data_IF_344027008984
#
_entry.id   IF_344027008984
#
_cell.length_a   1.000
_cell.length_b   1.000
_cell.length_c   1.000
_cell.angle_alpha   90.00
_cell.angle_beta   90.00
_cell.angle_gamma   90.00
#
_symmetry.space_group_name_H-M   'P 1'
#
loop_
_entity.id
_entity.type
_entity.pdbx_description
1 polymer ?
#
# COMPACT_ATOMS: atom_id res chain seq x y z
N UNK A 1 18.14 15.56 -45.42
CA UNK A 1 18.26 15.50 -43.65
C UNK A 1 17.39 14.09 -43.02
N UNK A 2 17.45 13.12 -43.52
CA UNK A 2 16.04 12.27 -42.31
C UNK A 2 16.44 12.51 -41.18
N UNK A 3 15.33 12.79 -40.06
CA UNK A 3 15.47 13.01 -38.82
C UNK A 3 15.39 11.54 -38.40
N UNK A 4 16.57 10.99 -37.79
CA UNK A 4 16.16 9.34 -37.12
C UNK A 4 16.12 9.57 -36.11
N UNK A 5 15.39 10.97 -35.75
CA UNK A 5 14.28 10.38 -34.52
C UNK A 5 13.36 10.76 -34.47
N UNK A 6 12.10 10.01 -35.39
CA UNK A 6 11.08 10.51 -34.66
C UNK A 6 10.88 10.34 -33.44
N UNK A 7 10.55 11.55 -33.22
CA UNK A 7 9.30 11.57 -31.70
C UNK A 7 8.77 10.02 -31.40
N UNK A 8 9.67 9.08 -30.61
CA UNK A 8 8.51 8.27 -29.98
C UNK A 8 8.73 8.98 -28.68
N UNK A 9 7.06 9.34 -28.70
CA UNK A 9 6.83 10.08 -27.10
C UNK A 9 6.87 8.86 -25.77
N UNK A 10 8.70 8.01 -25.71
CA UNK A 10 8.94 7.00 -24.63
C UNK A 10 8.72 7.83 -23.53
N UNK A 11 7.41 6.79 -23.23
CA UNK A 11 7.22 6.54 -21.85
C UNK A 11 8.33 6.07 -21.38
N UNK A 12 8.98 6.70 -20.24
CA UNK A 12 10.19 6.45 -19.89
C UNK A 12 9.77 6.16 -18.33
N UNK A 13 8.73 6.16 -17.62
CA UNK A 13 8.33 6.08 -16.62
C UNK A 13 6.32 5.87 -16.39
N UNK A 14 5.65 5.11 -16.37
CA UNK A 14 4.38 4.65 -15.61
C UNK A 14 4.29 4.48 -14.45
N UNK A 15 3.82 5.93 -13.92
CA UNK A 15 3.19 5.77 -11.98
C UNK A 15 2.20 5.86 -12.04
N UNK A 16 1.06 5.16 -11.59
CA UNK A 16 -0.06 4.82 -11.53
C UNK A 16 -0.97 5.49 -10.16
N UNK A 17 -0.64 6.69 -10.51
CA UNK A 17 -1.10 7.88 -9.66
C UNK A 17 -0.81 8.22 -8.35
N UNK A 18 -1.82 9.13 -7.14
CA UNK A 18 -1.20 9.45 -6.39
C UNK A 18 0.20 9.45 -5.44
N UNK A 19 1.07 9.94 -6.16
CA UNK A 19 2.39 10.01 -6.42
C UNK A 19 2.91 11.12 -5.70
N UNK A 20 3.67 11.65 -4.83
CA UNK A 20 4.77 12.91 -5.42
C UNK A 20 5.91 12.92 -5.85
N UNK A 21 6.46 13.21 -7.10
CA UNK A 21 7.52 13.45 -7.73
C UNK A 21 8.14 14.75 -6.99
N UNK A 22 9.14 14.64 -5.91
CA UNK A 22 10.12 15.36 -5.73
C UNK A 22 11.12 16.07 -6.49
N UNK A 23 11.40 17.39 -5.96
CA UNK A 23 12.38 18.06 -7.35
C UNK A 23 13.35 17.49 -7.21
N UNK A 24 13.79 17.58 -8.56
CA UNK A 24 15.01 17.04 -9.06
C UNK A 24 15.29 15.50 -8.84
N UNK A 25 13.98 15.18 -8.75
CA UNK A 25 14.35 13.10 -9.25
C UNK A 25 14.40 12.99 -10.63
N UNK A 26 15.50 12.51 -10.90
CA UNK A 26 15.23 11.68 -12.54
C UNK A 26 15.44 10.03 -12.52
N UNK A 27 13.80 10.60 -13.08
CA UNK A 27 12.88 9.09 -13.11
C UNK A 27 12.35 8.89 -14.93
N UNK A 28 13.29 9.95 -15.83
CA UNK A 28 13.03 9.97 -16.84
C UNK A 28 14.08 9.04 -18.27
N UNK A 29 14.00 9.10 -19.49
CA UNK A 29 14.32 8.18 -20.69
C UNK A 29 15.95 8.39 -20.29
N UNK A 30 15.45 6.73 -20.68
CA UNK A 30 16.95 5.70 -20.46
C UNK A 30 17.29 5.56 -21.62
N UNK A 31 18.19 6.72 -22.76
CA UNK A 31 18.34 5.91 -24.02
C UNK A 31 20.00 5.65 -23.83
N UNK A 32 19.88 4.07 -24.44
CA UNK A 32 21.25 3.50 -23.67
C UNK A 32 22.15 2.88 -25.06
N UNK A 33 21.79 3.87 -26.64
CA UNK A 33 22.22 3.37 -27.97
C UNK A 33 22.17 1.75 -28.32
N UNK A 34 21.59 0.60 -27.33
CA UNK A 34 21.48 -0.65 -27.54
C UNK A 34 20.68 -1.21 -27.80
N UNK A 35 19.60 -0.91 -27.09
CA UNK A 35 18.43 -1.15 -27.30
C UNK A 35 17.24 -0.01 -27.45
N UNK A 36 15.72 -0.92 -27.39
CA UNK A 36 14.59 -0.07 -27.20
C UNK A 36 14.60 0.89 -25.79
N UNK A 37 14.35 1.85 -25.24
CA UNK A 37 14.27 2.27 -23.61
C UNK A 37 13.55 1.50 -22.42
N UNK A 38 14.31 1.17 -21.35
CA UNK A 38 13.62 0.46 -20.57
C UNK A 38 12.91 1.58 -19.46
N UNK A 39 11.71 0.75 -18.93
CA UNK A 39 10.59 1.56 -18.26
C UNK A 39 11.11 1.46 -16.64
N UNK A 40 10.67 2.42 -15.97
CA UNK A 40 10.29 2.38 -14.39
C UNK A 40 8.75 2.39 -14.46
N UNK A 41 7.88 0.99 -13.67
CA UNK A 41 7.10 1.15 -13.76
C UNK A 41 6.71 0.78 -12.01
N UNK A 42 6.06 2.18 -11.66
CA UNK A 42 5.82 2.71 -10.12
C UNK A 42 3.68 2.76 -9.93
N UNK A 43 3.89 2.02 -8.69
CA UNK A 43 2.50 1.68 -8.53
C UNK A 43 2.11 3.07 -7.45
N UNK A 44 0.61 2.93 -7.29
CA UNK A 44 0.27 4.56 -6.53
C UNK A 44 0.41 4.80 -5.30
N UNK A 45 1.25 5.98 -4.73
CA UNK A 45 1.59 6.57 -3.70
C UNK A 45 3.08 6.61 -3.98
N UNK A 46 3.85 6.50 -5.58
CA UNK A 46 4.88 6.09 -5.56
C UNK A 46 5.52 7.10 -4.84
N UNK A 47 6.82 7.94 -3.96
CA UNK A 47 7.29 9.32 -3.78
C UNK A 47 8.99 9.20 -3.69
N UNK A 48 9.27 9.32 -4.89
CA UNK A 48 10.74 9.70 -5.02
C UNK A 48 11.47 10.95 -3.68
N UNK A 49 12.12 10.65 -3.17
CA UNK A 49 12.75 11.85 -2.23
C UNK A 49 13.38 13.01 -3.17
N UNK A 50 13.56 14.25 -2.45
CA UNK A 50 14.59 15.15 -3.71
C UNK A 50 16.15 14.39 -4.20
N UNK A 51 16.00 14.98 -5.42
CA UNK A 51 17.42 14.64 -6.41
C UNK A 51 17.53 13.48 -5.97
N UNK A 52 16.71 12.09 -6.03
CA UNK A 52 16.42 10.59 -6.41
C UNK A 52 16.75 10.53 -7.54
N UNK A 53 18.05 9.67 -8.07
CA UNK A 53 18.15 9.22 -9.24
C UNK A 53 18.09 7.50 -9.38
N UNK A 54 17.54 7.34 -10.64
CA UNK A 54 17.27 5.71 -10.82
C UNK A 54 17.49 4.79 -11.96
N UNK A 55 17.88 4.17 -11.99
CA UNK A 55 18.69 3.07 -13.42
C UNK A 55 17.45 2.58 -13.78
N UNK A 56 17.10 2.27 -15.05
CA UNK A 56 16.04 1.48 -15.97
C UNK A 56 16.94 0.22 -15.74
N UNK A 57 15.50 -0.67 -16.21
CA UNK A 57 14.84 -1.17 -15.63
C UNK A 57 14.40 -0.97 -14.32
N UNK A 58 13.68 0.14 -13.64
CA UNK A 58 12.59 -0.91 -12.19
C UNK A 58 11.45 -1.00 -12.22
N UNK A 59 10.97 -1.48 -11.05
CA UNK A 59 9.62 -1.39 -10.44
C UNK A 59 9.26 -1.34 -9.27
N UNK A 60 8.65 -0.66 -8.98
CA UNK A 60 8.15 -0.33 -6.97
C UNK A 60 6.86 -0.60 -7.01
N UNK A 61 6.35 -1.17 -6.11
CA UNK A 61 5.03 -1.61 -5.23
C UNK A 61 4.34 -0.29 -4.47
N UNK A 62 3.16 -0.23 -4.49
CA UNK A 62 2.25 0.61 -4.42
C UNK A 62 3.55 1.59 -2.82
N UNK A 63 2.96 2.62 -2.52
CA UNK A 63 3.64 3.56 -1.49
C UNK A 63 5.22 3.10 -1.02
N UNK A 64 6.10 2.88 -2.02
CA UNK A 64 7.18 2.94 -2.09
C UNK A 64 7.44 4.48 -2.01
N UNK A 65 8.18 4.92 -0.56
CA UNK A 65 8.91 6.31 -0.87
C UNK A 65 10.43 5.61 -0.77
N UNK A 66 11.27 6.92 -1.62
CA UNK A 66 12.54 6.64 -1.52
C UNK A 66 13.12 7.79 -1.08
N UNK A 67 14.33 7.34 -0.21
CA UNK A 67 15.50 8.96 0.43
C UNK A 67 16.16 9.03 -0.92
N UNK A 68 16.62 10.27 -0.40
CA UNK A 68 17.42 11.11 -1.23
C UNK A 68 18.65 9.69 -1.81
N UNK A 69 18.93 9.86 -2.66
CA UNK A 69 20.41 9.09 -3.12
C UNK A 69 20.25 8.98 -4.63
N UNK A 70 21.35 8.56 -5.00
CA UNK A 70 21.33 7.55 -6.51
C UNK A 70 21.08 6.16 -6.59
N UNK A 71 20.30 5.77 -6.75
CA UNK A 71 19.70 4.32 -7.28
C UNK A 71 20.58 3.23 -8.43
N UNK A 72 22.05 2.94 -8.45
CA UNK A 72 22.47 2.53 -9.98
C UNK A 72 22.31 1.79 -10.28
N UNK A 73 21.47 0.85 -9.95
CA UNK A 73 21.19 -0.75 -10.24
C UNK A 73 19.79 -0.86 -10.49
N UNK A 74 19.30 -1.73 -11.44
CA UNK A 74 17.79 -2.38 -11.93
C UNK A 74 17.70 -2.62 -10.71
N UNK A 75 15.69 -2.52 -9.97
CA UNK A 75 15.75 -2.56 -8.94
C UNK A 75 13.78 -3.39 -8.85
N UNK A 76 14.03 -4.52 -8.26
CA UNK A 76 12.12 -5.36 -8.13
C UNK A 76 11.97 -4.93 -6.62
N UNK A 77 11.09 -3.76 -6.26
CA UNK A 77 10.62 -3.48 -5.04
C UNK A 77 9.20 -4.15 -4.74
N UNK A 78 9.17 -5.27 -4.40
CA UNK A 78 7.99 -6.03 -4.23
C UNK A 78 7.05 -5.28 -2.87
N UNK A 79 7.96 -5.03 -1.68
CA UNK A 79 7.40 -4.60 -0.89
C UNK A 79 6.65 -3.36 -0.53
N UNK A 80 5.05 -3.22 -0.50
CA UNK A 80 4.19 -2.03 -0.42
C UNK A 80 4.50 -1.17 0.62
N UNK A 81 4.24 -0.19 0.97
CA UNK A 81 4.35 1.27 1.66
C UNK A 81 5.33 1.06 2.44
N UNK A 82 6.48 0.71 1.48
CA UNK A 82 8.16 0.71 2.33
C UNK A 82 8.75 2.05 1.96
N UNK A 83 9.52 2.37 3.15
CA UNK A 83 10.99 3.13 2.98
C UNK A 83 12.31 2.80 2.49
N UNK A 84 12.72 2.70 1.01
CA UNK A 84 13.85 2.56 0.45
C UNK A 84 15.11 3.64 0.94
N UNK A 85 15.90 3.03 1.07
CA UNK A 85 17.14 4.00 1.33
C UNK A 85 18.27 3.23 0.18
N UNK A 86 19.46 3.72 -0.33
CA UNK A 86 20.69 3.16 -0.46
C UNK A 86 21.55 3.80 0.61
N UNK A 87 22.19 2.69 1.30
CA UNK A 87 22.83 2.96 2.87
C UNK A 87 24.48 3.01 1.92
N UNK A 88 25.26 3.86 1.30
CA UNK A 88 26.68 3.88 0.74
C UNK A 88 27.39 3.56 1.83
N UNK A 89 27.57 4.15 2.71
CA UNK A 89 28.56 3.70 3.60
C UNK A 89 28.95 2.06 4.23
N UNK A 90 27.64 1.68 4.33
CA UNK A 90 26.77 -0.15 4.96
C UNK A 90 27.73 -0.84 3.22
N UNK A 91 27.23 0.00 2.16
CA UNK A 91 27.53 -1.00 1.04
C UNK A 91 26.16 -1.97 1.15
N UNK A 92 24.73 -1.34 0.98
CA UNK A 92 24.07 -2.10 1.02
C UNK A 92 22.52 -1.08 0.54
N UNK A 93 21.63 -1.59 -0.12
CA UNK A 93 20.21 -1.24 0.00
C UNK A 93 19.41 -1.41 0.83
N UNK A 94 18.45 -0.71 1.74
CA UNK A 94 17.88 -1.17 2.83
C UNK A 94 16.84 -0.94 2.44
N UNK A 95 15.19 -1.64 2.79
CA UNK A 95 14.06 -1.77 2.67
C UNK A 95 13.60 -2.18 3.98
N UNK A 96 12.64 -0.75 4.53
CA UNK A 96 11.59 -0.57 5.82
C UNK A 96 10.07 -1.01 4.88
N UNK A 97 9.83 -1.74 5.09
CA UNK A 97 8.19 -2.44 4.71
C UNK A 97 7.18 -1.50 5.76
N UNK A 98 6.56 -1.31 5.82
CA UNK A 98 4.99 -0.89 6.28
C UNK A 98 5.98 0.75 7.15
N UNK A 99 6.54 1.43 6.22
CA UNK A 99 7.00 2.64 6.98
C UNK A 99 5.97 3.43 7.07
N UNK A 100 5.03 4.02 6.00
CA UNK A 100 4.21 5.28 5.99
C UNK A 100 2.93 4.59 7.74
N UNK A 101 2.86 3.05 7.78
CA UNK A 101 1.89 2.99 9.02
C UNK A 101 2.73 3.10 10.26
N UNK A 102 3.90 2.67 9.96
CA UNK A 102 4.91 2.82 11.31
C UNK A 102 5.25 3.81 11.90
N UNK A 103 5.58 5.05 11.04
CA UNK A 103 6.49 6.12 10.93
C UNK A 103 5.82 7.27 10.32
N UNK A 104 4.53 7.21 9.71
CA UNK A 104 4.71 8.32 8.71
C UNK A 104 2.88 8.96 8.45
N UNK A 105 2.13 7.83 9.58
CA UNK A 105 0.59 7.84 9.50
C UNK A 105 -0.20 9.48 9.19
N UNK A 106 0.30 10.24 9.48
CA UNK A 106 -0.07 11.49 9.22
C UNK A 106 -0.22 11.85 7.58
N UNK A 107 1.07 11.55 7.16
CA UNK A 107 1.14 12.11 5.51
C UNK A 107 0.20 11.25 4.95
N UNK A 108 0.53 9.28 5.22
CA UNK A 108 -0.75 8.83 4.42
C UNK A 108 -2.29 9.00 4.83
N UNK A 109 -2.75 9.25 5.86
CA UNK A 109 -4.50 9.62 6.27
C UNK A 109 -4.36 10.82 5.15
N UNK A 110 -3.85 11.39 5.67
CA UNK A 110 -3.57 13.10 5.21
C UNK A 110 -4.14 13.22 3.83
N UNK A 111 -3.32 12.13 2.54
CA UNK A 111 -3.20 12.18 1.76
C UNK A 111 -4.15 11.29 0.79
N UNK A 112 -4.96 10.68 1.29
CA UNK A 112 -6.23 10.10 0.92
C UNK A 112 -7.20 11.04 1.06
N UNK A 113 -7.38 11.87 2.08
CA UNK A 113 -8.21 13.17 1.92
C UNK A 113 -8.26 14.44 1.18
N UNK A 114 -6.54 14.65 0.86
CA UNK A 114 -6.33 15.85 0.43
C UNK A 114 -6.47 15.51 -1.22
N UNK A 115 -6.50 14.34 -1.78
CA UNK A 115 -6.81 13.65 -2.88
C UNK A 115 -8.24 14.32 -3.54
N UNK A 116 -9.09 13.54 -2.47
CA UNK A 116 -10.54 13.67 -3.13
C UNK A 116 -10.99 15.18 -2.81
N UNK A 117 -9.90 15.90 -2.01
CA UNK A 117 -10.63 17.40 -2.06
C UNK A 117 -9.92 18.44 -3.02
N UNK A 118 -8.72 17.66 -3.70
CA UNK A 118 -7.95 18.29 -4.66
C UNK A 118 -8.48 17.78 -6.11
N UNK A 119 -9.57 17.06 -6.16
CA UNK A 119 -9.81 16.43 -7.86
C UNK A 119 -11.18 18.00 -8.38
N UNK A 120 -10.49 18.80 -9.13
CA UNK A 120 -11.03 19.86 -9.29
C UNK A 120 -11.51 19.38 -10.95
N UNK A 121 -10.93 18.05 -11.34
CA UNK A 121 -11.44 17.95 -12.93
C UNK A 121 -12.53 18.66 -13.30
N UNK A 122 -13.15 19.10 -14.60
CA UNK A 122 -14.17 19.50 -15.16
C UNK A 122 -15.08 18.30 -15.70
N UNK A 123 -14.59 17.57 -16.05
CA UNK A 123 -14.85 16.39 -16.90
C UNK A 123 -14.59 15.08 -15.76
N UNK A 124 -15.44 13.95 -14.78
CA UNK A 124 -14.84 13.25 -14.17
C UNK A 124 -14.82 11.69 -14.91
N UNK A 125 -15.60 11.36 -15.97
CA UNK A 125 -15.57 9.89 -16.78
C UNK A 125 -14.81 9.02 -16.36
N UNK A 126 -13.17 9.56 -15.67
CA UNK A 126 -12.35 8.48 -15.22
C UNK A 126 -12.80 8.42 -14.06
N UNK A 127 -13.54 7.16 -13.14
CA UNK A 127 -13.64 7.16 -11.87
C UNK A 127 -12.51 7.15 -11.14
N UNK A 128 -11.45 7.01 -10.04
CA UNK A 128 -10.61 7.04 -9.07
C UNK A 128 -10.71 6.16 -7.82
N UNK A 129 -10.33 5.29 -6.96
CA UNK A 129 -10.15 4.98 -6.14
C UNK A 129 -9.15 6.01 -5.60
N UNK A 130 -9.51 6.32 -4.52
CA UNK A 130 -8.98 7.64 -3.14
C UNK A 130 -8.17 6.88 -2.18
N UNK A 131 -8.44 5.55 -1.81
CA UNK A 131 -8.15 4.52 -0.72
C UNK A 131 -6.78 4.50 -0.77
N UNK A 132 -6.17 4.77 0.31
CA UNK A 132 -4.61 3.82 0.72
C UNK A 132 -4.96 2.24 0.27
N UNK A 133 -5.56 2.08 0.96
CA UNK A 133 -5.87 0.38 1.19
C UNK A 133 -6.90 -0.12 0.43
N UNK A 134 -6.58 -0.37 -0.48
CA UNK A 134 -7.25 -1.16 -1.81
C UNK A 134 -7.21 -2.66 -2.49
N UNK A 135 -7.73 -2.82 -2.98
CA UNK A 135 -7.47 -4.73 -3.38
C UNK A 135 -6.44 -4.74 -3.90
N UNK A 136 -5.73 -3.79 -5.03
CA UNK A 136 -4.39 -3.90 -5.25
C UNK A 136 -3.23 -4.14 -4.21
N UNK A 137 -3.12 -3.14 -3.35
CA UNK A 137 -2.20 -2.79 -1.87
C UNK A 137 -2.68 -4.06 -1.37
N UNK A 138 -3.71 -4.37 -1.34
CA UNK A 138 -4.34 -5.63 0.06
C UNK A 138 -3.03 -7.16 -0.49
N UNK A 139 -3.20 -7.42 -1.86
CA UNK A 139 -2.72 -8.12 -2.58
C UNK A 139 -1.22 -8.23 -2.62
N UNK A 140 -0.48 -6.50 -2.37
CA UNK A 140 0.86 -6.57 -2.63
C UNK A 140 1.21 -6.70 -1.05
N UNK A 141 -0.15 -6.52 0.16
CA UNK A 141 0.35 -6.53 1.07
C UNK A 141 0.45 -8.06 1.43
N UNK A 142 -0.19 -9.12 1.24
CA UNK A 142 -0.33 -10.14 1.42
C UNK A 142 1.00 -11.08 1.15
N UNK A 143 1.20 -10.77 -0.10
CA UNK A 143 2.77 -10.84 -0.95
C UNK A 143 4.02 -10.75 0.10
N UNK A 144 3.82 -9.32 0.88
CA UNK A 144 4.67 -8.81 1.71
C UNK A 144 4.40 -9.62 2.86
N UNK A 145 3.75 -10.54 3.41
CA UNK A 145 3.93 -10.95 4.12
C UNK A 145 4.60 -12.14 4.51
N UNK A 146 4.26 -13.14 2.97
CA UNK A 146 4.95 -14.18 2.63
C UNK A 146 6.03 -14.12 2.26
N UNK A 147 6.61 -13.35 1.83
CA UNK A 147 8.37 -12.50 1.82
C UNK A 147 8.98 -12.57 2.32
N UNK A 148 8.32 -11.66 3.51
CA UNK A 148 8.72 -11.65 4.91
C UNK A 148 9.00 -13.07 5.62
N UNK A 149 7.73 -13.53 5.66
CA UNK A 149 7.64 -15.11 6.45
C UNK A 149 9.66 -16.01 6.00
N UNK A 150 9.33 -16.05 4.76
CA UNK A 150 10.17 -16.67 3.80
C UNK A 150 11.73 -16.34 4.09
N UNK A 151 12.16 -14.77 4.16
CA UNK A 151 13.40 -14.45 4.17
C UNK A 151 13.73 -14.69 5.93
N UNK A 152 12.41 -14.03 6.88
CA UNK A 152 12.69 -14.51 7.61
C UNK A 152 13.01 -16.07 8.59
N UNK A 153 13.14 -16.50 7.58
CA UNK A 153 13.05 -18.13 8.20
C UNK A 153 14.46 -18.41 7.49
N UNK A 154 14.78 -17.68 6.21
CA UNK A 154 16.43 -18.35 5.80
C UNK A 154 17.38 -17.47 6.58
N UNK A 155 17.01 -16.12 7.02
CA UNK A 155 18.02 -15.52 7.92
C UNK A 155 18.13 -16.36 9.82
N UNK A 156 16.97 -17.08 9.70
CA UNK A 156 17.15 -17.94 11.18
C UNK A 156 18.02 -18.93 10.73
N UNK A 157 18.05 -20.04 9.79
CA UNK A 157 18.46 -20.87 9.03
C UNK A 157 20.16 -21.09 9.18
N UNK A 158 20.28 -19.92 8.68
CA UNK A 158 21.35 -19.19 8.49
C UNK A 158 22.80 -19.17 9.24
N UNK A 159 21.60 -18.70 10.24
CA UNK A 159 22.40 -18.49 11.82
C UNK A 159 22.37 -19.99 12.64
N UNK A 160 21.68 -20.73 12.40
CA UNK A 160 21.88 -21.70 12.81
C UNK A 160 22.54 -22.61 12.00
N UNK A 161 23.67 -22.40 11.27
CA UNK A 161 24.25 -23.13 9.85
C UNK A 161 23.26 -24.10 9.18
N UNK A 162 21.99 -24.43 9.08
CA UNK A 162 21.33 -25.42 8.67
C UNK A 162 21.06 -24.83 6.90
N UNK A 163 21.24 -25.78 5.84
CA UNK A 163 21.14 -25.27 4.85
C UNK A 163 19.38 -25.42 4.18
N UNK A 164 19.51 -24.48 3.36
CA UNK A 164 18.10 -23.79 2.77
C UNK A 164 17.61 -24.72 1.77
N UNK A 165 18.90 -25.47 1.13
CA UNK A 165 18.32 -26.17 0.01
C UNK A 165 17.45 -27.50 0.21
N UNK A 166 16.29 -27.77 -1.13
CA UNK A 166 15.33 -28.81 -0.36
C UNK A 166 14.71 -28.47 0.08
N UNK A 167 14.77 -27.25 0.94
CA UNK A 167 13.27 -26.85 1.65
C UNK A 167 12.40 -25.99 0.71
N UNK A 168 11.15 -26.37 0.55
CA UNK A 168 9.75 -25.61 -0.22
C UNK A 168 9.78 -24.30 0.34
N UNK A 169 9.19 -23.18 -0.82
CA UNK A 169 9.05 -21.65 -0.05
C UNK A 169 7.74 -21.48 0.99
N UNK A 170 7.10 -22.86 1.14
CA UNK A 170 6.00 -22.80 1.94
C UNK A 170 6.06 -23.49 3.24
N UNK A 171 7.15 -23.82 3.39
CA UNK A 171 8.20 -24.97 4.69
C UNK A 171 8.77 -23.06 4.80
N UNK A 172 9.29 -22.77 4.30
CA UNK A 172 10.37 -21.68 5.04
C UNK A 172 9.10 -20.44 5.46
N UNK A 173 7.85 -20.54 4.31
CA UNK A 173 6.64 -19.34 4.94
C UNK A 173 6.34 -19.72 6.38
N UNK A 174 6.01 -20.70 6.52
CA UNK A 174 5.54 -21.47 8.10
C UNK A 174 6.64 -21.42 9.21
N UNK A 175 7.69 -21.68 8.88
CA UNK A 175 8.89 -21.63 10.14
C UNK A 175 9.07 -20.08 10.22
N UNK A 176 9.09 -19.06 9.06
CA UNK A 176 9.25 -17.94 9.14
C UNK A 176 7.97 -17.08 9.83
N UNK A 177 6.63 -17.20 9.44
CA UNK A 177 5.43 -17.23 10.57
C UNK A 177 5.81 -17.18 11.66
N UNK A 178 5.96 -18.52 12.25
CA UNK A 178 6.21 -19.38 14.04
C UNK A 178 7.31 -18.03 14.44
N UNK A 179 8.89 -17.59 13.77
CA UNK A 179 9.65 -16.92 14.19
C UNK A 179 8.61 -15.51 14.29
N UNK A 180 8.24 -14.97 13.43
CA UNK A 180 7.74 -13.88 13.16
C UNK A 180 6.37 -13.31 14.24
N UNK A 181 5.34 -14.58 14.62
CA UNK A 181 4.53 -14.61 15.84
C UNK A 181 5.71 -14.63 17.07
N UNK A 182 6.53 -14.75 17.52
CA UNK A 182 7.13 -14.86 18.75
C UNK A 182 7.82 -13.77 18.83
N UNK A 183 8.93 -13.86 19.97
CA UNK A 183 9.69 -12.50 20.97
C UNK A 183 10.48 -11.66 19.91
N UNK A 184 9.95 -10.28 19.80
CA UNK A 184 10.97 -8.88 18.99
C UNK A 184 12.39 -9.51 19.15
N UNK A 185 12.89 -9.58 20.08
CA UNK A 185 14.41 -9.24 20.13
C UNK A 185 15.09 -10.70 19.45
N UNK A 186 14.57 -11.94 18.94
CA UNK A 186 14.40 -12.85 18.60
C UNK A 186 14.80 -12.68 16.52
N UNK A 187 13.75 -12.15 16.65
CA UNK A 187 13.46 -11.16 15.02
C UNK A 187 14.60 -10.28 14.70
N UNK A 188 14.96 -9.46 15.58
CA UNK A 188 15.65 -8.31 15.40
C UNK A 188 17.00 -8.72 15.81
N UNK A 189 17.77 -9.69 15.96
CA UNK A 189 18.89 -10.05 16.06
C UNK A 189 19.01 -10.79 14.63
N UNK A 190 18.07 -11.06 13.91
CA UNK A 190 18.72 -11.61 12.39
C UNK A 190 18.69 -11.22 11.33
N UNK A 191 19.96 -10.91 10.58
CA UNK A 191 20.43 -10.32 9.02
C UNK A 191 19.12 -11.01 8.41
N UNK A 192 17.79 -10.44 7.97
CA UNK A 192 17.06 -10.63 7.28
C UNK A 192 17.36 -9.71 5.51
N UNK A 193 17.60 -10.69 4.58
CA UNK A 193 18.19 -10.13 3.46
C UNK A 193 16.79 -10.42 2.20
N UNK A 194 16.74 -9.21 1.57
CA UNK A 194 15.59 -9.35 0.81
C UNK A 194 15.97 -9.76 -0.29
N UNK A 195 15.86 -11.01 -1.62
CA UNK A 195 15.82 -11.84 -2.14
C UNK A 195 15.40 -11.22 -3.82
N UNK A 196 15.83 -11.12 -5.02
CA UNK A 196 15.73 -10.52 -6.26
C UNK A 196 15.28 -8.80 -5.76
N UNK A 197 15.56 -8.22 -5.57
CA UNK A 197 15.57 -6.63 -5.29
C UNK A 197 16.08 -5.82 -5.89
N UNK A 198 17.35 -6.47 -5.95
CA UNK A 198 17.94 -5.50 -6.49
C UNK A 198 19.27 -5.94 -7.41
N UNK A 199 19.65 -5.78 -8.96
CA UNK A 199 20.51 -6.76 -9.94
C UNK A 199 21.96 -6.04 -9.25
N UNK A 200 22.43 -5.98 -7.83
CA UNK A 200 23.54 -5.26 -7.68
C UNK A 200 24.29 -6.78 -6.87
N UNK A 201 25.82 -6.21 -6.74
CA UNK A 201 26.29 -7.03 -5.68
C UNK A 201 26.32 -7.34 -4.06
N UNK A 202 25.42 -6.00 -3.84
CA UNK A 202 25.38 -5.93 -2.74
C UNK A 202 24.03 -6.26 -1.74
N UNK A 203 24.10 -6.39 -0.58
CA UNK A 203 22.76 -7.03 0.01
C UNK A 203 21.53 -5.76 0.01
N UNK A 204 20.91 -6.67 0.22
CA UNK A 204 19.20 -5.80 0.13
C UNK A 204 18.72 -6.35 1.88
N UNK A 205 19.52 -5.29 2.65
CA UNK A 205 18.38 -5.25 4.19
C UNK A 205 17.16 -5.51 4.24
N UNK A 206 16.41 -6.09 5.24
CA UNK A 206 14.99 -5.85 5.31
C UNK A 206 14.96 -5.24 6.77
N UNK A 207 14.74 -4.19 7.19
CA UNK A 207 14.64 -3.44 8.25
C UNK A 207 13.16 -3.65 9.41
N UNK A 208 13.53 -4.12 10.19
CA UNK A 208 12.22 -4.12 11.37
C UNK A 208 11.20 -4.93 10.63
N UNK A 209 11.24 -6.28 9.98
CA UNK A 209 10.56 -6.67 9.82
C UNK A 209 9.63 -7.70 10.74
N UNK A 210 9.96 -7.62 11.97
CA UNK A 210 8.75 -8.29 12.77
C UNK A 210 7.68 -7.41 13.28
N UNK A 211 8.13 -6.11 12.84
CA UNK A 211 7.18 -4.63 13.15
C UNK A 211 6.40 -4.61 11.78
N UNK A 212 7.08 -4.86 10.44
CA UNK A 212 6.47 -4.74 9.55
C UNK A 212 5.46 -5.72 9.10
N UNK A 213 5.79 -6.75 9.50
CA UNK A 213 4.75 -8.38 9.09
C UNK A 213 3.72 -7.67 10.36
N UNK A 214 4.02 -7.48 11.42
CA UNK A 214 2.15 -6.93 12.07
C UNK A 214 1.81 -5.88 11.65
N UNK A 215 2.18 -5.08 11.39
CA UNK A 215 1.74 -3.68 10.30
C UNK A 215 0.85 -4.06 9.42
N UNK A 216 1.85 -5.16 8.26
CA UNK A 216 1.10 -5.19 7.51
C UNK A 216 -0.57 -6.38 7.76
N UNK A 217 -0.03 -6.90 8.62
CA UNK A 217 -1.63 -7.73 9.40
C UNK A 217 -2.74 -6.57 9.91
N UNK A 218 -2.45 -6.19 10.42
CA UNK A 218 -2.90 -4.75 10.36
C UNK A 218 -3.81 -3.95 9.12
N UNK A 219 -3.23 -3.40 8.33
CA UNK A 219 -3.57 -2.79 7.21
C UNK A 219 -4.36 -3.62 6.69
N UNK A 220 -3.72 -5.19 6.74
CA UNK A 220 -5.45 -5.70 5.78
C UNK A 220 -6.85 -6.06 6.52
N UNK A 221 -6.51 -6.25 7.98
CA UNK A 221 -7.31 -6.24 9.11
C UNK A 221 -8.41 -4.83 8.73
N UNK A 222 -7.51 -3.80 8.78
CA UNK A 222 -8.42 -2.63 8.52
C UNK A 222 -9.11 -2.28 7.79
N UNK A 223 -8.04 -2.61 6.11
CA UNK A 223 -8.94 -2.62 5.15
C UNK A 223 -10.01 -3.31 4.93
N UNK A 224 -10.09 -4.87 5.72
CA UNK A 224 -10.91 -5.63 5.75
C UNK A 224 -12.25 -5.29 6.27
N UNK A 225 -12.18 -4.93 7.67
CA UNK A 225 -12.98 -4.54 8.63
C UNK A 225 -14.02 -3.27 8.12
N UNK A 226 -13.09 -1.88 7.66
CA UNK A 226 -13.88 -0.79 7.06
C UNK A 226 -15.04 -1.12 5.43
N UNK A 227 -14.69 -2.44 4.87
CA UNK A 227 -15.57 -2.33 4.03
C UNK A 227 -16.22 -3.16 4.70
N UNK A 228 -16.22 -4.75 5.29
CA UNK A 228 -17.49 -4.92 5.82
C UNK A 228 -18.38 -4.58 7.11
N UNK A 229 -18.04 -3.46 7.89
CA UNK A 229 -18.91 -2.73 8.39
C UNK A 229 -19.45 -1.36 7.50
N UNK A 230 -18.76 -0.99 6.13
CA UNK A 230 -19.40 -0.48 5.20
C UNK A 230 -21.02 -1.35 4.41
N UNK A 231 -20.36 -2.34 4.24
CA UNK A 231 -21.75 -3.10 3.98
C UNK A 231 -22.78 -3.47 4.95
N UNK A 232 -22.75 -3.67 6.07
CA UNK A 232 -23.99 -3.90 7.37
C UNK A 232 -24.68 -2.26 7.71
N UNK A 233 -23.78 -1.15 6.89
CA UNK A 233 -24.57 0.01 7.31
C UNK A 233 -25.40 0.06 5.94
N UNK A 234 -24.82 0.02 4.67
CA UNK A 234 -25.66 0.12 3.30
C UNK A 234 -26.83 -1.29 3.62
N UNK A 235 -26.90 -1.94 4.16
CA UNK A 235 -27.63 -3.08 4.40
C UNK A 235 -28.27 -3.73 5.96
N UNK A 236 -29.04 -2.24 6.32
CA UNK A 236 -29.11 -2.26 7.78
C UNK A 236 -30.14 -3.65 8.51
N UNK A 237 -30.76 -4.00 7.47
CA UNK A 237 -31.31 -5.32 7.90
C UNK A 237 -30.14 -6.88 7.36
N UNK A 238 -29.55 -7.11 7.07
CA UNK A 238 -28.83 -8.03 7.07
C UNK A 238 -27.83 -8.32 7.99
N UNK A 239 -28.10 -9.54 7.99
CA UNK A 239 -27.32 -10.49 9.11
C UNK A 239 -26.11 -10.91 8.85
N UNK A 240 -25.19 -11.57 9.40
CA UNK A 240 -23.66 -12.34 9.13
C UNK A 240 -24.38 -13.25 8.53
N UNK A 241 -25.61 -13.91 8.41
CA UNK A 241 -25.61 -15.42 7.69
C UNK A 241 -25.87 -14.82 5.73
N UNK A 242 -26.68 -13.62 5.53
CA UNK A 242 -27.25 -12.53 4.55
C UNK A 242 -25.47 -11.94 3.83
N UNK A 243 -24.88 -11.38 4.25
CA UNK A 243 -23.19 -11.25 4.24
C UNK A 243 -22.17 -11.74 3.81
N UNK A 244 -22.71 -13.12 4.50
CA UNK A 244 -22.09 -14.47 3.73
C UNK A 244 -22.04 -15.22 2.70
N UNK A 245 -23.41 -14.89 2.09
CA UNK A 245 -24.25 -15.41 1.01
C UNK A 245 -23.47 -14.49 0.01
N UNK A 246 -24.01 -12.82 0.36
CA UNK A 246 -23.82 -12.36 -0.63
C UNK A 246 -22.60 -11.71 -1.06
N UNK A 247 -21.41 -12.13 -0.10
CA UNK A 247 -20.06 -11.84 -0.24
C UNK A 247 -19.02 -13.23 -0.05
N UNK A 248 -19.60 -14.13 0.40
CA UNK A 248 -18.67 -15.15 0.50
C UNK A 248 -19.23 -16.29 -0.89
N UNK A 249 -18.44 -17.63 -0.46
CA UNK A 249 -18.70 -17.92 -1.28
C UNK A 249 -17.93 -18.72 -2.79
N UNK A 250 -17.17 -17.47 -3.23
CA UNK A 250 -16.31 -17.05 -4.11
C UNK A 250 -14.98 -16.80 -3.85
N UNK A 251 -13.78 -18.12 -4.57
CA UNK A 251 -12.51 -17.20 -4.23
C UNK A 251 -12.29 -16.13 -4.82
N UNK A 252 -11.03 -16.06 -3.54
CA UNK A 252 -10.26 -14.35 -3.86
C UNK A 252 -9.89 -14.15 -4.94
N UNK A 253 -10.18 -13.22 -5.34
CA UNK A 253 -9.66 -12.55 -6.53
C UNK A 253 -8.11 -11.86 -6.13
N UNK A 254 -7.16 -12.45 -6.65
CA UNK A 254 -5.56 -12.39 -5.79
C UNK A 254 -4.90 -11.01 -7.55
N UNK A 255 -4.75 -11.04 -8.25
CA UNK A 255 -5.04 -10.04 -9.39
C UNK A 255 -6.02 -8.85 -9.99
N UNK A 256 -5.61 -7.64 -9.09
CA UNK A 256 -6.05 -6.40 -9.76
C UNK A 256 -5.26 -5.23 -10.23
N UNK A 257 -5.83 -4.94 -11.11
CA UNK A 257 -4.89 -3.78 -12.18
C UNK A 257 -5.41 -2.40 -11.85
N UNK A 258 -4.49 -1.64 -12.18
CA UNK A 258 -5.12 -0.16 -11.82
C UNK A 258 -4.79 0.43 -13.32
N UNK A 259 -6.20 0.96 -13.87
CA UNK A 259 -5.79 1.62 -15.10
C UNK A 259 -6.48 3.28 -15.15
N UNK A 260 -5.68 3.61 -14.49
CA UNK A 260 -5.67 4.85 -14.55
C UNK A 260 -6.62 5.64 -13.23
N UNK A 261 -6.69 4.83 -11.86
CA UNK A 261 -7.07 5.24 -11.01
C UNK A 261 -8.21 4.27 -10.65
N UNK A 262 -8.90 3.67 -11.57
CA UNK A 262 -9.83 2.99 -11.41
C UNK A 262 -9.06 1.18 -11.46
N UNK A 263 -9.78 0.65 -10.31
CA UNK A 263 -9.22 -1.11 -9.80
C UNK A 263 -10.34 -1.62 -10.40
N UNK A 264 -9.86 -2.81 -11.09
CA UNK A 264 -10.69 -4.41 -11.71
C UNK A 264 -9.96 -5.41 -11.39
N UNK A 265 -10.53 -6.28 -11.09
CA UNK A 265 -9.99 -7.32 -11.30
C UNK A 265 -9.16 -7.54 -12.77
N UNK A 266 -7.74 -8.53 -13.44
CA UNK A 266 -7.27 -8.35 -13.91
C UNK A 266 -8.24 -9.38 -15.30
N UNK A 267 -9.03 -10.58 -14.86
CA UNK A 267 -9.82 -10.90 -15.71
C UNK A 267 -11.17 -10.02 -16.59
N UNK A 268 -11.50 -9.49 -15.97
CA UNK A 268 -11.96 -7.95 -16.36
C UNK A 268 -11.42 -7.09 -17.52
N UNK A 269 -10.51 -6.96 -17.11
CA UNK A 269 -9.46 -6.27 -17.98
C UNK A 269 -9.26 -7.31 -19.21
N UNK A 270 -8.83 -8.33 -19.07
CA UNK A 270 -8.49 -8.93 -20.46
C UNK A 270 -9.79 -9.49 -21.20
N UNK A 271 -10.96 -9.77 -20.42
CA UNK A 271 -12.31 -9.62 -21.02
C UNK A 271 -12.34 -8.25 -21.72
N UNK A 272 -12.57 -7.43 -21.18
CA UNK A 272 -12.43 -5.97 -22.39
C UNK A 272 -11.26 -5.77 -22.79
N UNK A 273 -10.39 -5.94 -22.97
CA UNK A 273 -9.49 -6.48 -24.13
C UNK A 273 -9.88 -7.30 -25.78
N UNK A 274 -10.27 -8.19 -24.90
CA UNK A 274 -10.99 -9.45 -25.70
C UNK A 274 -12.32 -8.76 -26.77
N UNK A 275 -13.02 -8.44 -25.64
CA UNK A 275 -14.22 -7.59 -26.44
C UNK A 275 -14.04 -6.75 -27.75
N UNK A 276 -12.66 -5.36 -27.08
CA UNK A 276 -12.30 -4.60 -27.93
C UNK A 276 -11.44 -4.77 -29.42
N UNK A 277 -10.96 -6.22 -29.32
CA UNK A 277 -10.24 -7.15 -30.02
C UNK A 277 -11.34 -7.37 -31.42
N UNK A 278 -12.21 -7.82 -30.77
CA UNK A 278 -13.42 -8.97 -31.26
C UNK A 278 -14.35 -7.64 -31.95
N UNK A 279 -14.18 -6.43 -31.92
CA UNK A 279 -15.30 -5.18 -32.54
C UNK A 279 -17.19 -5.53 -31.59
N UNK A 280 -16.92 -6.31 -30.39
CA UNK A 280 -17.97 -5.95 -29.88
C UNK A 280 -18.51 -4.82 -28.97
N UNK A 281 -16.90 -4.07 -28.62
CA UNK A 281 -16.96 -2.81 -28.15
C UNK A 281 -15.99 -2.08 -29.50
N UNK A 282 -17.07 -1.44 -30.18
CA UNK A 282 -16.26 -0.59 -31.55
C UNK A 282 -16.64 0.68 -31.44
N UNK A 283 -16.95 1.32 -30.40
CA UNK A 283 -16.36 2.74 -30.31
C UNK A 283 -16.12 3.39 -29.36
N UNK A 284 -15.66 4.24 -28.51
CA UNK A 284 -15.12 4.89 -27.49
C UNK A 284 -16.15 5.28 -26.83
N UNK A 285 -17.42 5.45 -26.90
CA UNK A 285 -18.53 5.56 -25.98
C UNK A 285 -18.95 3.70 -25.57
N UNK A 286 -18.61 2.96 -26.01
CA UNK A 286 -19.05 1.54 -25.39
C UNK A 286 -17.68 1.30 -24.47
N UNK A 287 -16.65 1.49 -25.19
CA UNK A 287 -15.59 1.38 -24.05
C UNK A 287 -15.95 2.03 -22.48
N UNK A 288 -15.98 3.31 -23.28
CA UNK A 288 -16.01 3.98 -21.88
C UNK A 288 -17.79 3.57 -20.38
N UNK A 289 -18.47 3.03 -21.10
CA UNK A 289 -19.84 2.31 -21.07
C UNK A 289 -19.32 1.45 -20.16
N UNK A 290 -18.24 0.76 -20.54
CA UNK A 290 -17.87 -1.14 -19.92
C UNK A 290 -17.09 -0.18 -18.71
N UNK A 291 -16.41 0.46 -18.89
CA UNK A 291 -15.15 1.42 -17.61
C UNK A 291 -16.19 1.84 -16.29
N UNK A 292 -17.60 2.40 -16.89
CA UNK A 292 -18.75 2.80 -16.07
C UNK A 292 -19.42 1.95 -15.31
N UNK A 293 -20.18 0.62 -15.85
CA UNK A 293 -20.29 -0.73 -15.29
C UNK A 293 -19.29 -1.76 -14.46
N UNK A 294 -18.15 -1.21 -14.31
CA UNK A 294 -17.08 -2.19 -13.75
C UNK A 294 -16.89 -1.34 -12.50
N UNK A 295 -17.21 0.11 -12.71
CA UNK A 295 -17.09 1.06 -11.56
C UNK A 295 -17.84 0.96 -10.67
N UNK A 296 -19.31 0.41 -11.49
CA UNK A 296 -20.49 0.66 -10.08
C UNK A 296 -20.41 -0.90 -9.58
N UNK A 297 -20.02 -2.24 -10.37
CA UNK A 297 -19.58 -3.08 -9.54
C UNK A 297 -18.55 -2.96 -8.53
N UNK A 298 -17.63 -2.26 -8.22
CA UNK A 298 -16.38 -2.23 -7.81
C UNK A 298 -16.31 -2.59 -6.42
N UNK A 299 -17.38 -1.72 -6.11
CA UNK A 299 -17.91 -1.73 -4.24
C UNK A 299 -18.30 -3.11 -3.65
N UNK A 300 -18.94 -3.71 -4.50
CA UNK A 300 -19.04 -4.90 -4.16
C UNK A 300 -17.93 -5.99 -4.11
N UNK A 301 -17.28 -5.64 -5.54
CA UNK A 301 -16.34 -6.22 -5.75
C UNK A 301 -14.89 -6.25 -4.46
N UNK A 302 -15.10 -4.98 -4.06
CA UNK A 302 -14.15 -4.86 -3.04
C UNK A 302 -14.25 -5.25 -1.85
N UNK A 303 -15.80 -5.32 -1.20
CA UNK A 303 -16.07 -6.31 -0.40
C UNK A 303 -16.33 -7.86 0.07
N UNK A 304 -16.51 -8.07 -0.96
CA UNK A 304 -16.32 -9.94 -1.69
C UNK A 304 -14.38 -9.97 -1.47
N UNK A 305 -13.83 -9.40 -2.10
CA UNK A 305 -12.65 -9.02 -1.69
C UNK A 305 -11.70 -9.16 -0.25
N UNK A 306 -12.47 -8.06 0.45
CA UNK A 306 -12.13 -7.80 2.03
C UNK A 306 -13.10 -8.76 2.72
N UNK A 307 -14.19 -9.66 2.13
CA UNK A 307 -14.54 -10.82 2.90
C UNK A 307 -13.60 -11.54 3.51
N UNK A 308 -13.27 -12.26 1.71
CA UNK A 308 -12.05 -13.46 1.35
C UNK A 308 -10.81 -13.13 2.04
N UNK A 309 -10.03 -11.68 2.43
CA UNK A 309 -8.83 -11.67 2.68
C UNK A 309 -8.96 -11.81 4.35
N UNK A 310 -9.99 -11.24 5.09
CA UNK A 310 -10.57 -11.26 6.43
C UNK A 310 -10.45 -13.05 6.53
N UNK A 311 -11.09 -13.38 6.08
CA UNK A 311 -11.21 -14.65 6.75
C UNK A 311 -9.38 -15.91 6.31
N UNK A 312 -8.95 -15.10 5.14
CA UNK A 312 -7.68 -15.89 4.95
C UNK A 312 -6.83 -15.27 6.14
N UNK A 313 -7.13 -13.81 6.51
CA UNK A 313 -5.76 -13.76 7.55
C UNK A 313 -6.50 -14.56 8.80
N UNK A 314 -7.47 -14.73 9.15
CA UNK A 314 -8.40 -15.17 10.66
C UNK A 314 -7.97 -17.01 10.55
N UNK A 315 -7.71 -17.55 9.05
CA UNK A 315 -8.13 -18.89 9.11
C UNK A 315 -8.88 -19.21 8.95
N UNK A 316 -9.83 -18.73 8.34
CA UNK A 316 -11.86 -19.17 8.90
C UNK A 316 -12.22 -19.00 7.54
N UNK A 317 -13.59 -20.34 7.19
CA UNK A 317 -14.12 -20.30 6.52
C UNK A 317 -15.42 -19.21 6.02
N UNK A 318 -16.11 -18.86 7.28
CA UNK A 318 -16.94 -18.26 7.41
C UNK A 318 -17.07 -17.37 8.17
N UNK A 319 -17.27 -16.25 8.78
CA UNK A 319 -17.77 -15.24 9.90
C UNK A 319 -18.95 -15.91 10.87
N UNK A 320 -18.40 -15.83 12.34
CA UNK A 320 -19.13 -16.19 13.29
C UNK A 320 -19.49 -15.20 13.91
N UNK A 321 -20.70 -15.39 14.99
CA UNK A 321 -20.72 -14.50 15.66
C UNK A 321 -19.80 -13.56 16.62
N UNK A 322 -19.14 -14.60 17.04
CA UNK A 322 -17.61 -14.46 18.31
C UNK A 322 -16.90 -13.59 17.44
N UNK A 323 -16.41 -14.19 16.09
CA UNK A 323 -15.45 -13.86 15.31
C UNK A 323 -15.78 -12.53 15.08
N UNK A 324 -17.23 -11.83 14.85
CA UNK A 324 -17.60 -10.82 14.21
C UNK A 324 -17.40 -9.53 15.42
N UNK A 325 -17.37 -10.31 16.36
CA UNK A 325 -17.62 -9.06 18.08
C UNK A 325 -16.47 -9.12 17.77
N UNK A 326 -15.35 -10.06 17.99
CA UNK A 326 -14.12 -9.74 18.50
C UNK A 326 -13.22 -8.82 17.25
N UNK A 327 -13.99 -9.16 16.15
CA UNK A 327 -13.46 -8.46 15.10
C UNK A 327 -13.79 -6.85 15.13
N UNK A 328 -14.77 -6.41 15.48
CA UNK A 328 -15.11 -5.12 15.92
C UNK A 328 -14.54 -4.59 16.56
N UNK A 329 -14.05 -5.48 17.87
CA UNK A 329 -13.31 -4.43 19.06
C UNK A 329 -11.65 -4.44 18.32
N UNK A 330 -10.87 -5.47 18.01
CA UNK A 330 -9.91 -5.08 16.92
C UNK A 330 -10.33 -3.84 16.07
N UNK A 331 -11.07 -3.58 15.05
CA UNK A 331 -11.15 -2.50 14.30
C UNK A 331 -11.49 -1.33 15.27
N UNK A 332 -11.64 -1.33 16.21
CA UNK A 332 -12.13 -0.35 16.89
C UNK A 332 -10.07 0.16 17.11
N UNK A 333 -9.64 -0.82 18.55
CA UNK A 333 -8.15 -0.42 18.67
C UNK A 333 -7.46 0.11 17.57
N UNK A 334 -7.26 -0.68 16.27
CA UNK A 334 -6.85 -0.22 14.92
C UNK A 334 -7.14 0.79 14.64
N UNK A 335 -8.34 1.69 14.83
CA UNK A 335 -8.56 3.15 14.47
C UNK A 335 -8.09 3.72 15.68
N UNK A 336 -8.37 3.14 16.68
CA UNK A 336 -7.73 4.48 18.00
C UNK A 336 -5.96 4.25 17.39
N UNK A 337 -5.44 3.34 17.21
CA UNK A 337 -4.32 3.23 17.07
C UNK A 337 -3.99 4.17 15.83
N UNK A 338 -4.47 4.00 14.56
CA UNK A 338 -4.56 5.32 13.52
C UNK A 338 -4.57 6.67 14.17
N UNK A 339 -5.57 6.94 14.98
CA UNK A 339 -5.59 8.19 15.37
C UNK A 339 -4.63 8.74 16.36
N UNK A 340 -4.11 8.33 17.09
CA UNK A 340 -2.49 8.32 17.62
C UNK A 340 -1.51 8.65 17.18
N UNK A 341 -1.13 7.88 16.14
CA UNK A 341 0.04 8.14 14.80
C UNK A 341 -0.42 8.86 14.14
N UNK A 342 -1.48 9.33 13.91
CA UNK A 342 -1.73 10.81 13.04
C UNK A 342 -1.03 11.75 13.88
N UNK A 343 -1.01 11.47 15.12
CA UNK A 343 -1.15 12.74 16.11
C UNK A 343 0.73 12.54 16.62
N UNK A 344 1.37 11.81 16.91
CA UNK A 344 2.64 11.17 16.75
C UNK A 344 3.62 11.36 15.79
N UNK A 345 3.31 11.34 14.76
CA UNK A 345 4.22 11.30 13.27
C UNK A 345 4.02 12.93 13.15
N UNK A 346 2.78 13.82 13.50
CA UNK A 346 2.94 15.38 13.00
C UNK A 346 3.63 15.76 14.40
N UNK A 347 3.53 15.30 15.29
CA UNK A 347 4.64 15.80 16.87
C UNK A 347 5.59 16.10 16.67
N UNK A 348 6.27 15.39 15.77
CA UNK A 348 8.09 15.35 15.44
C UNK A 348 8.13 16.44 14.58
N UNK A 349 7.41 16.87 13.84
CA UNK A 349 7.37 18.41 13.31
C UNK A 349 7.33 19.68 13.96
N UNK A 350 6.81 19.53 15.00
CA UNK A 350 6.47 20.30 16.14
C UNK A 350 7.43 20.53 17.44
N UNK A 351 7.95 18.77 16.75
CA UNK A 351 9.39 19.07 18.39
C UNK A 351 10.73 19.30 17.78
N UNK A 352 10.55 19.40 16.54
CA UNK A 352 12.09 19.55 15.74
C UNK A 352 12.24 20.64 15.70
N UNK A 353 13.53 21.30 16.32
CA UNK A 353 13.72 22.79 16.04
C UNK A 353 14.28 23.26 15.19
N UNK A 354 14.74 22.43 13.85
CA UNK A 354 15.13 23.25 12.52
C UNK A 354 13.22 23.48 11.98
N UNK A 355 12.34 23.36 12.46
CA UNK A 355 11.17 24.21 12.20
C UNK A 355 11.42 25.34 12.40
N UNK A 356 11.88 25.75 13.23
CA UNK A 356 11.32 27.61 13.90
C UNK A 356 12.52 28.06 13.69
N UNK A 357 13.86 27.62 12.96
CA UNK A 357 14.97 28.26 12.83
C UNK A 357 14.45 29.40 11.89
N UNK A 358 13.50 29.26 10.59
CA UNK A 358 12.66 30.07 9.47
C UNK A 358 11.90 31.34 10.10
N UNK A 359 11.57 31.34 11.27
CA UNK A 359 10.77 32.05 12.16
C UNK A 359 11.92 32.79 12.97
N UNK A 360 11.29 34.45 13.21
CA UNK A 360 11.76 35.53 14.08
C UNK A 360 11.78 34.91 15.68
N UNK A 361 10.86 34.22 16.11
CA UNK A 361 10.81 33.61 17.45
C UNK A 361 9.63 33.03 17.33
N UNK A 362 9.22 31.96 18.22
CA UNK A 362 8.20 30.80 18.93
C UNK A 362 6.94 31.74 18.34
N UNK A 363 6.89 32.64 18.53
CA UNK A 363 5.97 33.55 18.69
C UNK A 363 5.11 33.75 17.52
N UNK A 364 6.18 34.39 16.57
CA UNK A 364 5.72 34.32 14.96
C UNK A 364 5.46 33.00 14.25
N UNK A 365 6.40 31.91 14.71
CA UNK A 365 5.71 30.77 14.25
C UNK A 365 4.29 30.03 14.49
N UNK A 366 4.33 30.55 16.16
CA UNK A 366 2.75 30.19 16.16
C UNK A 366 1.33 30.91 15.76
N UNK A 367 2.34 31.86 15.23
CA UNK A 367 0.82 33.02 14.76
C UNK A 367 1.00 32.72 13.26
N UNK A 368 1.82 32.28 12.68
CA UNK A 368 1.74 31.83 11.06
C UNK A 368 1.30 30.46 11.11
N UNK A 369 1.74 29.53 11.64
CA UNK A 369 1.67 27.80 11.21
C UNK A 369 0.63 27.34 12.35
N UNK A 370 0.12 28.01 13.25
CA UNK A 370 -0.46 27.70 14.49
C UNK A 370 -0.14 26.56 15.52
N UNK A 371 -0.82 25.98 16.64
CA UNK A 371 -0.03 24.77 17.43
C UNK A 371 -0.46 23.70 16.54
N UNK A 372 0.22 22.38 17.44
CA UNK A 372 -0.68 20.84 16.60
C UNK A 372 -2.15 20.67 17.11
N UNK A 373 -2.45 21.10 18.42
CA UNK A 373 -4.29 20.93 18.55
C UNK A 373 -4.64 21.75 18.02
N UNK A 374 -4.59 22.92 17.16
CA UNK A 374 -5.69 23.55 16.34
C UNK A 374 -5.32 22.93 14.59
N UNK A 375 -4.21 22.02 14.46
CA UNK A 375 -4.55 21.13 13.20
C UNK A 375 -5.84 20.35 13.02
N UNK A 376 -6.39 20.99 12.30
CA UNK A 376 -8.21 20.79 11.68
C UNK A 376 -7.36 19.22 10.87
N UNK A 377 -6.45 18.75 10.63
CA UNK A 377 -6.64 17.39 10.18
C UNK A 377 -6.72 16.35 11.35
N UNK A 378 -5.68 16.66 12.78
CA UNK A 378 -5.72 15.95 13.57
C UNK A 378 -7.01 15.81 14.18
N UNK A 379 -7.83 16.99 14.19
CA UNK A 379 -9.40 17.53 14.74
C UNK A 379 -10.74 16.18 14.19
N UNK A 380 -10.52 16.37 12.68
CA UNK A 380 -11.43 15.64 12.13
C UNK A 380 -11.06 14.57 12.25
N UNK A 381 -9.23 13.42 12.12
CA UNK A 381 -9.29 12.12 12.57
C UNK A 381 -9.51 11.69 13.81
N UNK A 382 -10.25 12.33 14.98
CA UNK A 382 -9.93 12.76 16.63
C UNK A 382 -11.85 12.44 16.40
N UNK A 383 -12.38 13.56 15.36
CA UNK A 383 -13.97 13.21 15.05
C UNK A 383 -14.57 11.60 14.43
N UNK A 384 -13.62 11.34 13.16
CA UNK A 384 -13.85 10.56 12.16
C UNK A 384 -13.80 9.23 13.41
N UNK A 385 -12.76 9.00 14.51
CA UNK A 385 -12.27 8.33 15.32
C UNK A 385 -13.74 8.04 16.23
N UNK A 386 -14.11 9.24 16.96
CA UNK A 386 -15.36 8.67 17.83
C UNK A 386 -16.65 8.12 17.13
N UNK A 387 -16.51 8.88 15.48
CA UNK A 387 -18.26 8.08 15.01
C UNK A 387 -18.11 7.18 14.33
N UNK A 388 -16.91 6.53 13.97
CA UNK A 388 -16.22 4.98 13.76
C UNK A 388 -16.80 4.23 15.03
N UNK A 389 -16.17 4.19 16.20
CA UNK A 389 -16.34 3.79 17.53
C UNK A 389 -17.68 3.69 17.72
N UNK A 390 -19.02 4.84 17.80
CA UNK A 390 -20.50 4.81 18.18
C UNK A 390 -20.96 3.81 16.97
N UNK A 391 -20.51 4.00 15.57
CA UNK A 391 -21.09 3.33 14.48
C UNK A 391 -20.68 1.51 14.91
N UNK A 392 -19.46 1.03 15.13
CA UNK A 392 -19.44 -0.05 15.84
C UNK A 392 -20.52 -0.82 16.74
N UNK A 393 -20.30 0.60 18.14
CA UNK A 393 -21.38 -0.04 18.96
C UNK A 393 -22.47 -0.42 19.02
N UNK A 394 -23.44 0.48 17.65
CA UNK A 394 -24.44 0.56 17.31
C UNK A 394 -24.77 -1.13 16.84
N UNK A 395 -23.71 -1.81 16.23
CA UNK A 395 -23.17 -2.74 14.94
C UNK A 395 -23.41 -3.98 16.09
N UNK A 396 -22.52 -3.72 17.27
CA UNK A 396 -22.44 -4.96 18.29
C UNK A 396 -23.60 -4.91 18.64
N UNK A 397 -24.67 -4.20 19.17
CA UNK A 397 -26.01 -4.15 19.29
C UNK A 397 -27.18 -5.00 18.59
N UNK A 398 -26.45 -4.51 16.88
CA UNK A 398 -27.44 -5.17 16.18
C UNK A 398 -27.53 -7.18 16.57
N UNK A 399 -28.68 -7.65 16.86
CA UNK A 399 -28.39 -9.34 17.04
C UNK A 399 -28.61 -9.92 15.94
#
# INVERSE_FOLDING_TARGET
HEQHHNNSFLVAAVVMGQSNLAAGATMGSNHNSRSNDNEIQAGRGFWPGLCTSVKHSCRFASYTLMSKADYPAEMDITLPFSLLNNNTSLNCLEVMPAFWWLYNMYALARNASKYQQRDKRIHKDQHVEFEAFAPDTAEELLLGLHLLERWTAKAWLRREGKPVDGITDDELAATGRQLLEGPQDIVDSLEILGENMEKGKRKVLILKAWKAWRAYRDMLYHYSMKNLIAYMTQHPDARLADMHADLGGSPRVAEWVNLGGQLMPKADLDQLREDIGQGRLNSWKAIHQRYDELWQRYPLDKQRHAYAMLCTLLNIEKMDAKTWSVSLDKAIALQDYICEQVYDSRRKDYDNHFRQVTFKDEAEMIAAVGTIDDNSFIVQVREETAAFRNLINTLKQRR
#
